data_IF_767909928226
#
_entry.id   IF_767909928226
#
_cell.length_a   1.000
_cell.length_b   1.000
_cell.length_c   1.000
_cell.angle_alpha   90.00
_cell.angle_beta   90.00
_cell.angle_gamma   90.00
#
_symmetry.space_group_name_H-M   'P 1'
#
loop_
_entity.id
_entity.type
_entity.pdbx_description
1 polymer ?
#
# COMPACT_ATOMS: atom_id res chain seq x y z
N UNK A 1 22.29 -19.68 0.92
CA UNK A 1 21.36 -18.61 1.03
C UNK A 1 19.97 -18.82 2.11
N UNK A 2 20.42 -18.38 3.78
CA UNK A 2 19.28 -18.07 4.22
C UNK A 2 18.48 -16.49 3.68
N UNK A 3 17.60 -17.33 2.99
CA UNK A 3 16.42 -15.84 2.65
C UNK A 3 15.52 -15.44 3.87
N UNK A 4 14.95 -14.86 4.22
CA UNK A 4 13.76 -14.31 5.22
C UNK A 4 12.55 -14.81 4.04
N UNK A 5 12.06 -15.66 4.87
CA UNK A 5 10.82 -16.35 4.17
C UNK A 5 8.90 -15.27 4.26
N UNK A 6 8.77 -15.51 3.41
CA UNK A 6 7.03 -14.70 2.85
C UNK A 6 6.58 -14.84 4.32
N UNK A 7 6.50 -16.36 4.88
CA UNK A 7 6.04 -15.80 6.13
C UNK A 7 6.21 -14.70 7.30
N UNK A 8 7.66 -15.28 7.05
CA UNK A 8 8.53 -13.92 8.09
C UNK A 8 8.12 -13.09 8.27
N UNK A 9 8.31 -12.14 6.66
CA UNK A 9 8.10 -10.92 6.28
C UNK A 9 6.64 -10.93 6.72
N UNK A 10 5.48 -11.18 6.41
CA UNK A 10 4.28 -11.17 7.08
C UNK A 10 4.20 -11.14 8.43
N UNK A 11 4.75 -12.03 9.11
CA UNK A 11 4.40 -12.17 10.73
C UNK A 11 5.40 -10.23 10.88
N UNK A 12 5.86 -9.80 10.36
CA UNK A 12 6.91 -8.82 10.67
C UNK A 12 6.12 -7.88 10.21
N UNK A 13 5.57 -7.72 9.47
CA UNK A 13 4.38 -6.40 9.10
C UNK A 13 3.20 -6.21 9.77
N UNK A 14 2.59 -7.87 10.12
CA UNK A 14 1.74 -7.65 11.25
C UNK A 14 2.10 -7.28 12.76
N UNK A 15 3.02 -7.22 13.06
CA UNK A 15 3.76 -6.65 14.13
C UNK A 15 4.23 -5.63 14.48
N UNK A 16 4.48 -4.79 13.24
CA UNK A 16 4.81 -3.64 12.83
C UNK A 16 3.42 -2.54 12.86
N UNK A 17 2.31 -3.20 12.43
CA UNK A 17 1.15 -2.87 12.03
C UNK A 17 0.48 -2.49 13.50
N UNK A 18 0.66 -3.60 14.06
CA UNK A 18 -0.11 -3.48 15.90
C UNK A 18 0.71 -2.57 16.89
N UNK A 19 2.24 -2.49 16.63
CA UNK A 19 2.95 -1.78 17.33
C UNK A 19 2.48 0.13 16.97
N UNK A 20 2.59 0.12 15.19
CA UNK A 20 1.93 1.74 14.83
C UNK A 20 0.81 1.82 15.17
N UNK A 21 -0.19 1.33 15.41
CA UNK A 21 -1.56 1.29 16.12
C UNK A 21 -1.32 2.01 17.36
N UNK A 22 -0.18 1.78 18.27
CA UNK A 22 0.14 2.62 19.83
C UNK A 22 0.12 3.62 19.78
N UNK A 23 0.98 4.13 18.62
CA UNK A 23 1.24 5.69 17.94
C UNK A 23 0.53 6.39 17.25
N UNK A 24 -0.07 5.71 16.35
CA UNK A 24 -1.01 6.56 15.73
C UNK A 24 -2.17 5.51 15.68
N UNK A 25 -3.46 7.32 15.18
CA UNK A 25 -4.83 6.43 15.21
C UNK A 25 -4.66 5.38 13.98
N UNK A 26 -6.02 4.57 14.23
CA UNK A 26 -5.78 3.20 12.50
C UNK A 26 -6.48 3.88 11.30
N UNK A 27 -7.35 4.69 11.92
CA UNK A 27 -7.85 5.30 10.62
C UNK A 27 -7.35 6.35 9.78
N UNK A 28 -6.10 6.86 10.34
CA UNK A 28 -4.76 7.65 10.22
C UNK A 28 -4.19 7.33 9.47
N UNK A 29 -4.09 5.48 9.24
CA UNK A 29 -2.96 4.73 9.00
C UNK A 29 -3.37 3.75 7.65
N UNK A 30 -2.98 4.41 6.14
CA UNK A 30 -3.25 4.24 4.92
C UNK A 30 -2.64 2.73 4.53
N UNK A 31 -1.83 2.13 5.10
CA UNK A 31 -0.83 1.03 5.07
C UNK A 31 0.57 0.95 5.24
N UNK A 32 1.13 -0.38 5.14
CA UNK A 32 2.10 -0.97 5.12
C UNK A 32 3.02 -1.31 3.99
N UNK A 33 3.89 -0.95 3.50
CA UNK A 33 4.34 -1.45 2.64
C UNK A 33 6.20 -1.95 2.54
N UNK A 34 6.48 -3.25 1.99
CA UNK A 34 8.03 -3.84 1.81
C UNK A 34 8.66 -3.20 0.65
N UNK A 35 9.47 -2.51 0.98
CA UNK A 35 10.43 -1.99 -0.29
C UNK A 35 11.85 -2.47 -0.25
N UNK A 36 12.58 -2.11 -1.08
CA UNK A 36 14.38 -2.52 -1.30
C UNK A 36 14.79 -3.84 -1.69
N UNK A 37 15.66 -4.33 -0.36
CA UNK A 37 15.61 -5.84 -0.74
C UNK A 37 15.08 -7.20 -0.45
N UNK A 38 13.84 -6.83 0.08
CA UNK A 38 13.20 -7.97 0.02
C UNK A 38 12.26 -8.03 -1.03
N UNK A 39 11.88 -7.25 -1.54
CA UNK A 39 11.52 -6.89 -3.40
C UNK A 39 11.93 -7.43 -4.50
N UNK A 40 13.30 -7.29 -4.11
CA UNK A 40 13.99 -8.33 -5.02
C UNK A 40 14.75 -9.47 -4.64
N UNK A 41 14.48 -9.92 -3.33
CA UNK A 41 14.91 -11.43 -2.98
C UNK A 41 16.07 -11.32 -1.90
N UNK A 42 16.77 -10.23 -1.99
CA UNK A 42 17.91 -9.57 -1.55
C UNK A 42 18.17 -9.56 -0.13
N UNK A 43 16.99 -10.29 0.68
CA UNK A 43 16.86 -9.67 2.26
C UNK A 43 16.96 -10.68 2.90
N UNK A 44 18.23 -10.86 3.61
CA UNK A 44 19.30 -12.36 4.35
C UNK A 44 18.85 -11.73 5.78
N UNK A 45 18.62 -10.86 6.69
CA UNK A 45 18.41 -10.66 7.44
C UNK A 45 17.29 -9.44 7.92
N UNK A 46 16.99 -9.35 9.47
CA UNK A 46 15.86 -8.67 9.61
C UNK A 46 15.99 -6.96 9.73
N UNK A 47 17.32 -6.79 9.66
CA UNK A 47 17.80 -5.08 9.21
C UNK A 47 17.93 -4.88 8.17
N UNK A 48 17.41 -5.95 6.72
CA UNK A 48 17.58 -5.56 5.57
C UNK A 48 16.27 -5.19 5.35
N UNK A 49 15.25 -5.22 6.11
CA UNK A 49 13.71 -5.25 6.05
C UNK A 49 13.46 -4.25 5.69
N UNK A 50 13.17 -3.34 4.83
CA UNK A 50 12.50 -1.50 4.84
C UNK A 50 10.95 -2.09 4.80
N UNK A 51 10.31 -1.45 5.39
CA UNK A 51 9.11 -0.96 5.91
C UNK A 51 8.65 0.74 5.60
N UNK A 52 7.99 0.62 4.88
CA UNK A 52 7.58 2.27 4.27
C UNK A 52 5.56 2.54 5.00
N UNK A 53 5.32 2.84 5.82
CA UNK A 53 3.97 3.37 6.19
C UNK A 53 4.01 5.28 5.46
N UNK A 54 2.04 4.87 4.51
CA UNK A 54 1.52 6.02 4.46
C UNK A 54 0.86 6.28 5.75
N UNK A 55 1.04 7.82 6.11
CA UNK A 55 0.26 8.48 6.92
C UNK A 55 -0.95 9.33 6.40
N UNK A 56 -2.03 9.33 6.84
CA UNK A 56 -3.06 10.37 6.57
C UNK A 56 -3.06 11.24 7.76
N UNK A 57 -2.91 12.46 7.51
CA UNK A 57 -3.09 13.45 8.75
C UNK A 57 -4.46 13.61 8.76
N UNK A 58 -4.85 14.32 9.97
CA UNK A 58 -6.22 14.94 10.78
C UNK A 58 -6.64 16.11 9.92
N UNK A 59 -7.70 16.10 9.57
CA UNK A 59 -8.42 16.85 8.78
C UNK A 59 -8.02 18.74 9.72
N UNK A 60 -7.76 18.41 11.02
CA UNK A 60 -7.00 19.65 11.28
C UNK A 60 -5.67 20.11 11.36
N UNK A 61 -4.71 18.80 11.03
CA UNK A 61 -3.26 19.19 10.59
C UNK A 61 -3.16 19.19 9.28
N UNK A 62 -4.05 19.11 8.29
CA UNK A 62 -4.10 19.36 7.11
C UNK A 62 -4.66 20.96 6.93
N UNK A 63 -5.12 21.46 7.60
CA UNK A 63 -5.85 22.83 7.78
C UNK A 63 -4.92 24.36 8.32
N UNK A 64 -4.12 23.05 9.14
CA UNK A 64 -2.88 24.39 10.43
C UNK A 64 -1.72 24.48 9.71
N UNK A 65 -1.95 23.86 8.32
CA UNK A 65 -0.02 23.97 7.57
C UNK A 65 0.74 23.51 8.17
N UNK A 66 0.79 22.27 9.10
CA UNK A 66 1.43 21.92 9.94
C UNK A 66 2.37 21.03 8.50
N UNK A 67 3.75 20.99 8.16
CA UNK A 67 4.61 20.50 7.48
C UNK A 67 5.01 19.08 7.95
N UNK A 68 4.18 18.10 7.63
CA UNK A 68 4.57 16.91 8.07
C UNK A 68 5.84 16.34 7.76
N UNK A 69 6.81 15.73 8.75
CA UNK A 69 7.85 15.65 8.59
C UNK A 69 8.27 14.52 8.08
N UNK A 70 8.51 13.37 7.44
CA UNK A 70 9.01 12.45 7.19
C UNK A 70 9.93 11.68 8.48
N UNK A 71 9.36 10.90 9.14
CA UNK A 71 9.53 10.13 9.97
C UNK A 71 10.15 9.03 10.34
N UNK A 72 11.23 8.56 10.60
CA UNK A 72 12.17 7.06 10.82
C UNK A 72 11.81 6.45 11.89
N UNK A 73 11.07 4.99 11.87
CA UNK A 73 10.66 4.61 13.35
C UNK A 73 12.24 3.70 13.98
N UNK A 74 12.67 3.02 14.42
CA UNK A 74 13.24 1.65 14.68
C UNK A 74 12.49 0.71 15.55
N UNK A 75 12.37 -0.25 15.14
CA UNK A 75 11.53 -1.30 15.60
C UNK A 75 11.63 -2.86 15.42
N UNK A 76 11.91 -3.89 16.45
CA UNK A 76 12.45 -4.99 16.35
C UNK A 76 13.40 -5.22 15.06
N UNK A 77 14.77 -4.14 15.66
CA UNK A 77 15.76 -4.14 14.35
C UNK A 77 15.78 -3.86 13.01
N UNK A 78 14.62 -3.22 12.60
CA UNK A 78 14.42 -2.95 11.75
C UNK A 78 13.85 -1.31 11.64
N UNK A 79 13.73 -0.85 10.13
CA UNK A 79 13.46 0.72 9.85
C UNK A 79 11.93 0.55 9.22
N UNK A 80 11.22 1.52 9.83
CA UNK A 80 9.50 2.38 9.21
C UNK A 80 9.89 3.35 9.17
N UNK A 81 9.85 3.44 7.95
CA UNK A 81 9.47 4.88 6.98
C UNK A 81 8.47 5.48 7.74
N UNK A 82 7.77 6.46 8.01
CA UNK A 82 6.87 7.32 8.00
C UNK A 82 6.51 8.53 6.93
N UNK A 83 5.56 8.17 6.21
CA UNK A 83 5.38 9.54 5.08
C UNK A 83 4.30 9.62 4.73
N UNK A 84 3.87 11.38 4.97
CA UNK A 84 2.57 11.47 4.61
C UNK A 84 2.25 11.52 3.54
N UNK A 85 1.04 10.57 2.89
CA UNK A 85 -0.02 10.32 2.04
C UNK A 85 0.02 11.18 1.17
N UNK A 86 -0.15 12.83 2.17
CA UNK A 86 -0.17 13.97 0.46
C UNK A 86 0.94 14.06 -0.07
N UNK A 87 2.07 13.55 -0.26
CA UNK A 87 3.13 13.37 -0.97
C UNK A 87 3.10 12.36 -1.74
N UNK A 88 2.54 11.30 -1.32
CA UNK A 88 2.33 10.31 -2.83
C UNK A 88 2.00 10.67 -3.90
N UNK A 89 0.88 11.27 -4.57
CA UNK A 89 0.85 11.97 -5.66
C UNK A 89 1.93 12.43 -6.55
N UNK A 90 2.81 13.42 -5.59
CA UNK A 90 4.05 14.18 -6.19
C UNK A 90 4.93 12.97 -6.34
N UNK A 91 5.43 12.22 -5.49
CA UNK A 91 5.99 11.16 -5.38
C UNK A 91 5.93 9.89 -6.95
N UNK A 92 4.64 9.25 -7.40
CA UNK A 92 4.40 9.09 -8.38
C UNK A 92 4.51 9.85 -9.84
N UNK A 93 4.40 11.07 -9.45
CA UNK A 93 4.22 11.75 -10.94
C UNK A 93 5.97 12.22 -11.02
N UNK A 94 6.90 12.13 -10.08
CA UNK A 94 7.98 12.06 -9.85
C UNK A 94 8.77 10.44 -9.96
N UNK A 95 7.53 9.60 -10.16
CA UNK A 95 8.12 8.62 -10.23
C UNK A 95 9.08 8.00 -9.71
N UNK A 96 9.30 8.63 -8.27
CA UNK A 96 9.78 8.02 -7.37
C UNK A 96 9.84 6.57 -7.47
N UNK A 97 11.59 5.74 -7.37
CA UNK A 97 11.71 4.68 -7.19
C UNK A 97 10.93 3.53 -6.17
N UNK A 98 11.36 4.49 -4.75
CA UNK A 98 10.89 3.51 -3.89
C UNK A 98 9.19 3.53 -3.32
N UNK A 99 8.45 4.60 -4.29
CA UNK A 99 7.30 4.74 -3.77
C UNK A 99 6.52 3.90 -4.70
N UNK A 100 7.21 3.69 -6.06
CA UNK A 100 6.50 2.52 -7.35
C UNK A 100 7.06 1.25 -6.73
N UNK A 101 7.68 1.01 -6.21
CA UNK A 101 8.50 -0.43 -5.11
C UNK A 101 7.02 -1.03 -4.06
N UNK A 102 7.18 -0.01 -3.81
CA UNK A 102 5.85 -0.55 -2.41
C UNK A 102 4.21 -0.53 -3.28
N UNK A 103 4.23 -0.10 -4.67
CA UNK A 103 2.64 -0.47 -5.24
C UNK A 103 2.81 -2.14 -5.64
N UNK A 104 3.94 -2.37 -6.12
CA UNK A 104 4.53 -3.69 -6.73
C UNK A 104 4.98 -4.41 -5.80
N UNK A 105 4.84 -4.59 -4.55
CA UNK A 105 5.31 -5.81 -3.90
C UNK A 105 4.10 -6.49 -2.92
N UNK A 106 4.64 -7.65 -3.32
CA UNK A 106 3.71 -8.59 -2.88
C UNK A 106 3.39 -8.72 -1.25
N UNK A 107 3.96 -7.83 -0.23
CA UNK A 107 4.18 -7.84 0.98
C UNK A 107 3.41 -6.72 1.65
N UNK A 108 2.63 -6.42 1.76
CA UNK A 108 1.89 -5.08 2.52
C UNK A 108 0.52 -5.49 3.50
N UNK A 109 0.22 -4.56 3.93
CA UNK A 109 -0.74 -4.37 5.10
C UNK A 109 -1.64 -3.13 4.74
N UNK A 110 -2.29 -3.10 4.22
CA UNK A 110 -3.92 -2.11 3.83
C UNK A 110 -4.92 -1.93 4.91
N UNK A 111 -5.27 -0.62 5.73
CA UNK A 111 -6.24 -0.71 6.89
C UNK A 111 -7.01 -1.39 6.39
N UNK A 112 -8.03 -1.73 6.94
CA UNK A 112 -9.34 -2.15 5.97
C UNK A 112 -10.44 -0.70 5.42
N UNK A 113 -10.44 0.23 6.03
CA UNK A 113 -10.94 1.69 5.41
C UNK A 113 -10.86 1.77 3.95
N UNK A 114 -9.27 1.49 3.70
CA UNK A 114 -8.81 1.89 2.36
C UNK A 114 -8.61 0.36 1.06
N UNK A 115 -9.13 -0.84 1.62
CA UNK A 115 -8.81 -1.66 0.87
C UNK A 115 -9.29 -1.87 -0.38
N UNK A 116 -10.77 -1.47 -0.27
CA UNK A 116 -11.33 -1.50 -1.86
C UNK A 116 -10.11 -0.58 -2.89
N UNK A 117 -10.68 0.65 -2.15
CA UNK A 117 -10.16 1.75 -3.47
C UNK A 117 -8.35 1.65 -3.41
N UNK A 118 -7.94 0.51 -2.51
CA UNK A 118 -6.31 0.26 -2.86
C UNK A 118 -6.12 -0.41 -4.06
N UNK A 119 -7.19 -1.62 -3.77
CA UNK A 119 -7.07 -2.61 -4.70
C UNK A 119 -7.89 -2.16 -6.88
N UNK A 120 -8.66 -1.59 -6.33
CA UNK A 120 -9.19 -0.91 -7.15
C UNK A 120 -8.96 0.26 -8.13
N UNK A 121 -8.18 1.04 -7.52
CA UNK A 121 -7.12 1.99 -7.92
C UNK A 121 -5.89 2.13 -8.28
N UNK A 122 -5.00 1.22 -6.89
CA UNK A 122 -3.87 1.33 -7.23
C UNK A 122 -3.09 0.35 -7.75
N UNK A 123 -3.56 -1.03 -7.20
CA UNK A 123 -3.57 -2.44 -7.68
C UNK A 123 -4.30 -2.86 -8.96
N UNK A 124 -5.59 -2.07 -9.62
CA UNK A 124 -5.86 -2.31 -10.90
C UNK A 124 -5.30 -1.64 -12.11
N UNK A 125 -4.59 -0.39 -11.79
CA UNK A 125 -4.42 0.90 -12.48
C UNK A 125 -2.47 0.98 -12.15
N UNK A 126 -2.08 -0.06 -11.57
CA UNK A 126 -0.38 0.08 -11.16
C UNK A 126 0.62 -0.06 -12.92
N UNK A 127 0.13 -0.80 -12.98
CA UNK A 127 1.02 -0.41 -15.06
C UNK A 127 0.54 0.58 -15.17
N UNK A 128 -0.08 1.45 -15.66
CA UNK A 128 -0.75 2.73 -15.87
C UNK A 128 0.29 3.59 -15.12
N UNK A 129 0.14 3.69 -14.07
CA UNK A 129 0.72 4.19 -12.73
C UNK A 129 2.09 4.48 -13.00
N UNK A 130 2.90 3.08 -13.60
CA UNK A 130 3.81 2.98 -13.65
C UNK A 130 4.80 3.91 -14.41
N UNK A 131 3.62 3.58 -15.85
CA UNK A 131 3.86 4.13 -17.31
C UNK A 131 3.39 5.65 -17.03
N UNK A 132 3.18 6.27 -16.59
CA UNK A 132 2.61 7.79 -16.31
C UNK A 132 3.47 8.74 -17.04
N UNK A 133 4.63 8.31 -16.42
CA UNK A 133 5.73 8.98 -16.78
C UNK A 133 7.33 8.89 -17.51
N UNK A 134 7.40 7.89 -18.61
CA UNK A 134 8.54 7.21 -18.74
C UNK A 134 9.98 8.17 -18.57
N UNK A 135 9.79 9.25 -19.67
CA UNK A 135 10.77 10.04 -19.41
C UNK A 135 10.98 10.12 -17.78
N UNK A 136 10.46 10.60 -17.17
CA UNK A 136 10.89 10.78 -15.63
C UNK A 136 11.72 9.39 -15.21
N UNK A 137 10.89 8.87 -15.31
CA UNK A 137 11.33 7.13 -14.78
C UNK A 137 12.86 6.89 -15.34
N UNK A 138 12.67 7.03 -16.28
CA UNK A 138 14.52 6.20 -16.73
C UNK A 138 14.95 7.94 -16.15
N UNK A 139 15.21 8.86 -16.01
CA UNK A 139 15.82 9.86 -15.32
C UNK A 139 15.97 10.12 -13.43
N UNK A 140 14.96 9.51 -13.50
CA UNK A 140 15.30 9.44 -11.95
C UNK A 140 16.23 8.11 -11.95
N UNK A 141 15.93 6.74 -12.47
CA UNK A 141 16.46 5.89 -11.90
C UNK A 141 18.10 5.68 -12.64
N UNK A 142 18.34 7.05 -13.85
CA UNK A 142 19.59 7.09 -13.91
C UNK A 142 20.60 7.98 -13.02
N UNK A 143 20.08 8.94 -12.89
CA UNK A 143 20.72 9.84 -11.68
C UNK A 143 20.66 9.29 -10.11
N UNK A 144 20.01 8.65 -9.40
CA UNK A 144 20.51 7.61 -8.67
C UNK A 144 21.41 6.58 -8.89
N UNK A 145 21.08 6.22 -9.90
CA UNK A 145 22.47 5.16 -10.35
C UNK A 145 24.25 5.63 -10.13
N UNK A 146 24.06 7.15 -10.77
CA UNK A 146 24.76 7.99 -10.59
C UNK A 146 25.47 8.66 -9.45
N UNK A 147 23.91 8.59 -8.02
CA UNK A 147 24.89 9.15 -7.17
C UNK A 147 24.99 7.85 -6.70
N UNK A 148 24.97 6.43 -6.62
CA UNK A 148 25.48 5.54 -5.96
C UNK A 148 26.43 5.02 -6.52
N UNK A 149 26.86 5.09 -7.74
CA UNK A 149 28.45 5.15 -8.49
C UNK A 149 29.16 6.09 -8.05
N UNK A 150 28.68 7.35 -7.33
CA UNK A 150 29.48 8.42 -6.86
C UNK A 150 30.31 8.05 -5.65
N UNK A 151 29.22 7.48 -4.65
CA UNK A 151 29.60 6.92 -3.02
C UNK A 151 30.51 6.09 -3.18
N UNK A 152 30.45 4.88 -4.56
CA UNK A 152 31.46 3.39 -4.65
C UNK A 152 32.38 3.96 -4.95
N UNK A 153 32.65 5.06 -5.99
CA UNK A 153 33.90 5.75 -6.40
C UNK A 153 34.65 5.80 -4.82
N UNK A 154 33.98 6.52 -3.82
CA UNK A 154 34.69 7.96 -2.97
C UNK A 154 34.77 6.81 -2.06
N UNK A 155 33.95 5.87 -1.60
CA UNK A 155 34.03 4.82 -0.47
C UNK A 155 34.38 3.31 -0.31
N UNK A 156 34.47 2.79 -1.61
CA UNK A 156 34.74 1.85 -1.95
C UNK A 156 33.24 0.75 -1.21
N UNK A 157 32.73 0.89 -1.21
CA UNK A 157 30.78 0.76 -0.76
C UNK A 157 30.26 0.28 -2.06
N UNK A 158 30.61 -1.42 -2.00
CA UNK A 158 30.43 -2.57 -2.86
C UNK A 158 28.43 -2.63 -2.83
N UNK A 159 27.62 -2.51 -1.83
CA UNK A 159 26.57 -1.97 -1.80
C UNK A 159 25.89 -0.85 -2.73
N UNK A 160 26.67 0.46 -2.76
CA UNK A 160 26.03 1.22 -3.47
C UNK A 160 26.65 1.08 -5.00
N UNK A 161 27.64 0.29 -5.44
CA UNK A 161 28.04 -0.66 -6.44
C UNK A 161 26.61 -1.30 -7.06
N UNK A 162 26.50 -1.96 -6.21
CA UNK A 162 25.42 -3.40 -6.19
C UNK A 162 23.85 -2.30 -6.14
N UNK A 163 23.65 -1.11 -5.81
CA UNK A 163 22.30 -0.42 -6.02
C UNK A 163 22.47 -0.02 -7.56
N UNK A 164 23.23 0.86 -8.16
CA UNK A 164 23.36 1.44 -9.14
C UNK A 164 23.75 0.00 -10.71
N UNK A 165 24.12 -1.04 -10.31
CA UNK A 165 23.70 -2.24 -11.05
C UNK A 165 22.39 -2.59 -11.08
N UNK A 166 21.76 -2.60 -10.29
CA UNK A 166 20.36 -2.99 -10.17
C UNK A 166 19.83 -2.04 -10.81
N UNK A 167 19.69 -0.54 -10.63
CA UNK A 167 19.54 0.42 -11.50
C UNK A 167 19.10 0.16 -12.89
N UNK A 168 20.33 0.45 -13.22
CA UNK A 168 20.92 0.44 -14.54
C UNK A 168 19.89 -1.27 -15.34
N UNK A 169 20.40 -2.68 -14.43
CA UNK A 169 19.62 -3.47 -15.10
C UNK A 169 17.76 -3.00 -15.10
N UNK A 170 17.67 -2.67 -14.12
CA UNK A 170 15.79 -2.61 -13.73
C UNK A 170 15.71 -1.35 -15.44
N UNK A 171 16.40 -0.24 -15.27
CA UNK A 171 15.87 0.79 -16.18
C UNK A 171 16.35 0.25 -18.21
N UNK A 172 17.40 -0.69 -17.95
CA UNK A 172 17.20 -1.59 -19.07
C UNK A 172 16.13 -2.39 -19.39
N UNK A 173 15.51 -3.43 -18.85
CA UNK A 173 14.67 -3.86 -18.68
C UNK A 173 13.04 -3.13 -19.01
N UNK A 174 12.69 -1.98 -18.79
CA UNK A 174 12.08 -1.09 -18.38
C UNK A 174 12.39 -0.67 -20.23
N UNK A 175 13.24 -0.53 -20.93
CA UNK A 175 13.97 0.59 -22.04
C UNK A 175 13.31 -0.78 -23.22
N UNK A 176 13.63 -2.26 -23.20
CA UNK A 176 12.86 -3.07 -23.37
C UNK A 176 11.81 -3.46 -23.63
N UNK A 177 10.81 -3.15 -23.06
CA UNK A 177 9.34 -3.07 -22.58
C UNK A 177 9.40 -4.52 -21.92
N UNK A 178 10.29 -4.87 -20.85
CA UNK A 178 9.78 -6.16 -20.50
C UNK A 178 8.37 -5.87 -19.39
N UNK A 179 7.92 -7.25 -18.55
CA UNK A 179 6.83 -6.43 -17.61
C UNK A 179 7.60 -5.97 -16.48
N UNK A 180 6.82 -4.80 -15.75
CA UNK A 180 6.76 -3.97 -14.88
C UNK A 180 7.48 -4.42 -13.33
N UNK A 181 6.71 -6.04 -13.53
CA UNK A 181 6.82 -6.90 -12.13
C UNK A 181 8.14 -7.39 -12.23
N UNK A 182 8.87 -7.63 -13.93
CA UNK A 182 10.50 -7.98 -13.68
C UNK A 182 10.90 -6.52 -13.63
N UNK A 183 11.04 -5.68 -14.05
CA UNK A 183 11.85 -4.48 -14.31
C UNK A 183 11.96 -4.02 -12.45
N UNK A 184 10.88 -4.29 -11.62
CA UNK A 184 11.03 -4.01 -10.39
C UNK A 184 11.37 -5.17 -9.44
N UNK A 185 11.28 -6.27 -9.55
CA UNK A 185 11.59 -8.06 -8.74
C UNK A 185 12.73 -8.46 -9.09
N UNK A 186 12.72 -8.45 -10.48
CA UNK A 186 14.40 -9.16 -10.91
C UNK A 186 14.28 -10.41 -11.00
N UNK A 187 13.52 -10.90 -11.45
CA UNK A 187 12.98 -12.88 -10.79
C UNK A 187 13.58 -13.89 -11.83
N UNK A 188 14.55 -12.93 -12.89
CA UNK A 188 15.24 -14.13 -13.88
C UNK A 188 16.40 -14.60 -13.12
N UNK A 189 17.19 -15.66 -12.91
CA UNK A 189 17.75 -16.25 -12.46
C UNK A 189 18.96 -15.48 -12.35
N UNK A 190 19.74 -15.56 -13.73
CA UNK A 190 20.73 -14.77 -14.19
C UNK A 190 20.98 -13.06 -14.08
N UNK A 191 19.92 -12.62 -13.91
CA UNK A 191 19.69 -11.48 -13.29
C UNK A 191 20.35 -11.18 -11.69
N UNK A 192 19.54 -12.29 -10.84
CA UNK A 192 19.82 -12.77 -9.67
C UNK A 192 21.27 -12.91 -9.44
N UNK A 193 21.65 -13.70 -9.83
CA UNK A 193 22.75 -14.39 -10.08
C UNK A 193 24.26 -13.16 -10.33
N UNK A 194 24.09 -12.59 -11.26
CA UNK A 194 24.75 -11.25 -11.66
C UNK A 194 24.95 -10.18 -10.76
N UNK A 195 24.13 -9.45 -10.08
CA UNK A 195 23.35 -8.82 -8.91
C UNK A 195 24.41 -9.03 -7.77
N UNK A 196 24.12 -10.87 -7.37
CA UNK A 196 24.79 -11.18 -6.26
C UNK A 196 25.83 -11.53 -6.28
N UNK A 197 26.95 -11.58 -7.56
CA UNK A 197 28.06 -11.63 -7.43
C UNK A 197 28.90 -10.15 -7.22
N UNK A 198 28.40 -9.30 -7.95
CA UNK A 198 28.70 -8.06 -7.50
C UNK A 198 28.24 -7.62 -5.83
N UNK A 199 27.22 -8.15 -5.31
CA UNK A 199 26.94 -7.74 -3.94
C UNK A 199 28.09 -8.48 -2.72
N UNK A 200 28.58 -9.82 -3.36
CA UNK A 200 29.36 -10.71 -2.55
C UNK A 200 30.76 -10.12 -3.19
N UNK A 201 31.27 -8.93 -4.04
CA UNK A 201 32.67 -8.74 -4.30
C UNK A 201 33.48 -9.75 -5.69
N UNK A 202 32.57 -11.18 -5.49
CA UNK A 202 32.99 -11.88 -6.52
C UNK A 202 33.06 -11.94 -8.25
N UNK A 203 32.64 -10.96 -8.26
CA UNK A 203 32.80 -9.92 -10.13
C UNK A 203 32.21 -8.38 -9.54
N UNK A 204 33.25 -7.55 -10.03
CA UNK A 204 32.49 -6.71 -10.14
C UNK A 204 32.62 -5.89 -11.89
N UNK A 205 31.65 -5.14 -12.06
CA UNK A 205 31.17 -4.90 -13.44
C UNK A 205 32.39 -3.65 -13.77
N UNK A 206 32.72 -3.86 -15.04
CA UNK A 206 33.48 -2.65 -15.73
C UNK A 206 32.54 -1.14 -15.43
N UNK A 207 32.82 -0.56 -14.53
CA UNK A 207 32.42 1.06 -14.51
C UNK A 207 32.29 2.05 -15.65
N UNK A 208 33.07 1.59 -16.61
CA UNK A 208 33.12 2.83 -17.97
C UNK A 208 31.88 2.18 -18.56
N UNK A 209 31.87 0.64 -18.49
CA UNK A 209 30.35 0.19 -19.29
C UNK A 209 28.99 0.62 -18.70
N UNK A 210 29.38 0.70 -17.45
CA UNK A 210 27.63 1.05 -16.36
C UNK A 210 27.68 2.36 -16.54
N UNK A 211 28.95 3.31 -17.02
CA UNK A 211 28.06 4.78 -16.80
C UNK A 211 27.96 5.01 -18.38
N UNK A 212 28.86 4.56 -19.55
CA UNK A 212 27.89 4.28 -20.99
C UNK A 212 26.89 4.17 -21.29
N UNK A 213 26.89 2.92 -20.50
CA UNK A 213 25.17 2.54 -20.75
C UNK A 213 23.91 3.56 -19.83
N UNK A 214 24.02 3.93 -18.57
CA UNK A 214 23.52 4.94 -17.75
C UNK A 214 23.39 6.07 -18.97
N UNK A 215 24.55 6.62 -19.51
CA UNK A 215 24.38 7.75 -19.99
C UNK A 215 23.79 7.42 -21.65
N UNK A 216 23.94 6.35 -22.40
CA UNK A 216 23.05 6.33 -23.47
C UNK A 216 21.20 5.88 -22.84
N UNK A 217 20.80 5.31 -21.78
CA UNK A 217 19.34 5.39 -21.20
C UNK A 217 18.82 6.51 -21.01
N UNK A 218 19.61 7.78 -20.30
CA UNK A 218 19.59 8.97 -20.88
C UNK A 218 18.96 9.79 -22.03
N UNK A 219 20.11 9.38 -22.61
CA UNK A 219 19.70 10.25 -24.07
C UNK A 219 18.25 9.26 -24.79
N UNK A 220 18.37 8.08 -24.35
CA UNK A 220 16.74 7.44 -25.00
C UNK A 220 15.83 8.40 -24.22
N UNK A 221 15.92 8.22 -22.81
CA UNK A 221 14.83 9.18 -21.71
C UNK A 221 14.35 10.66 -22.46
N UNK A 222 15.68 11.38 -23.04
CA UNK A 222 15.44 12.63 -23.70
C UNK A 222 14.09 12.52 -25.15
N UNK A 223 14.10 11.68 -25.60
CA UNK A 223 13.15 11.29 -26.94
C UNK A 223 11.76 10.31 -26.97
N UNK A 224 11.64 10.24 -25.40
CA UNK A 224 10.32 9.40 -24.68
C UNK A 224 8.95 10.17 -24.57
N UNK A 225 7.76 10.07 -24.97
CA UNK A 225 6.70 11.09 -24.69
C UNK A 225 6.15 10.96 -23.18
N UNK A 226 5.29 12.23 -22.67
CA UNK A 226 4.98 11.75 -21.71
C UNK A 226 3.03 12.05 -21.99
N UNK A 227 2.54 10.68 -20.77
CA UNK A 227 1.52 10.63 -20.83
C UNK A 227 0.54 11.39 -20.19
N UNK A 228 0.02 12.60 -20.24
CA UNK A 228 -0.47 13.88 -19.55
C UNK A 228 -1.95 13.25 -19.22
N UNK A 229 -2.85 12.41 -19.91
CA UNK A 229 -3.94 11.54 -19.56
C UNK A 229 -3.69 10.77 -18.47
N UNK A 230 -2.47 10.11 -18.63
CA UNK A 230 -2.27 8.81 -17.63
C UNK A 230 -1.74 9.48 -16.13
N UNK A 231 -1.55 10.59 -16.49
CA UNK A 231 -1.20 11.71 -14.95
C UNK A 231 -2.69 12.51 -14.01
N UNK A 232 -3.04 12.54 -15.23
CA UNK A 232 -4.77 13.05 -14.98
C UNK A 232 -5.23 11.72 -14.36
N UNK A 233 -5.32 10.73 -15.31
CA UNK A 233 -6.15 9.62 -14.20
C UNK A 233 -5.12 8.94 -12.55
N UNK A 234 -4.23 9.52 -12.97
CA UNK A 234 -3.24 9.26 -11.29
C UNK A 234 -3.88 9.80 -10.31
N UNK A 235 -3.84 11.49 -10.43
CA UNK A 235 -4.29 12.52 -9.39
C UNK A 235 -5.54 11.99 -9.35
N UNK A 236 -6.90 11.86 -10.17
CA UNK A 236 -8.54 11.56 -10.04
C UNK A 236 -7.83 10.14 -8.69
N UNK A 237 -7.03 9.22 -9.27
CA UNK A 237 -7.08 7.89 -8.16
C UNK A 237 -6.40 8.38 -6.97
N UNK A 238 -5.88 9.65 -6.48
CA UNK A 238 -5.35 9.93 -5.77
C UNK A 238 -6.31 10.50 -4.87
N UNK A 239 -6.85 11.54 -5.42
CA UNK A 239 -8.12 12.24 -5.06
C UNK A 239 -9.16 11.11 -4.74
N UNK A 240 -9.45 9.94 -4.76
CA UNK A 240 -10.14 9.48 -3.98
C UNK A 240 -10.17 8.74 -3.07
N UNK A 241 -8.60 8.62 -2.77
CA UNK A 241 -7.71 7.96 -1.71
C UNK A 241 -8.30 9.35 -0.47
N UNK A 242 -7.92 9.80 -1.17
CA UNK A 242 -8.19 11.22 0.25
C UNK A 242 -9.52 11.58 0.31
N UNK A 243 -10.55 11.16 -0.47
CA UNK A 243 -12.08 11.40 0.01
C UNK A 243 -12.37 10.58 0.58
N UNK A 244 -12.07 9.16 0.68
CA UNK A 244 -12.34 8.18 1.37
C UNK A 244 -11.48 8.35 3.22
N UNK A 245 -10.49 8.94 2.80
CA UNK A 245 -9.24 9.49 4.25
C UNK A 245 -9.90 10.37 4.96
N UNK A 246 -11.17 11.36 4.34
CA UNK A 246 -11.56 12.61 4.97
C UNK A 246 -13.26 12.51 5.59
N UNK A 247 -13.64 10.94 5.14
CA UNK A 247 -15.07 10.97 5.68
C UNK A 247 -14.59 9.86 7.33
N UNK A 248 -15.31 10.55 7.86
CA UNK A 248 -15.75 10.55 9.16
C UNK A 248 -16.14 8.79 9.47
N UNK A 249 -15.17 8.13 9.59
CA UNK A 249 -15.49 6.57 9.73
C UNK A 249 -15.41 6.45 11.47
N UNK A 250 -16.58 6.13 12.01
CA UNK A 250 -16.56 5.38 12.85
C UNK A 250 -15.95 4.38 13.08
N UNK A 251 -15.02 4.26 14.18
CA UNK A 251 -14.39 2.71 14.57
C UNK A 251 -15.30 1.31 15.08
N UNK A 252 -15.17 0.32 14.48
CA UNK A 252 -16.07 -0.66 14.91
C UNK A 252 -15.87 -0.60 16.39
N UNK A 253 -15.24 -0.34 17.48
CA UNK A 253 -15.34 0.08 18.79
C UNK A 253 -16.09 0.87 19.12
N UNK A 254 -15.67 2.18 18.34
CA UNK A 254 -16.86 3.20 18.75
C UNK A 254 -18.15 2.80 18.40
N UNK A 255 -18.98 2.55 17.02
CA UNK A 255 -19.80 1.72 17.24
C UNK A 255 -20.27 0.60 17.90
N UNK A 256 -19.52 -0.35 18.20
CA UNK A 256 -20.30 -1.60 18.89
C UNK A 256 -20.14 -0.54 20.66
N UNK A 257 -19.24 0.05 21.37
CA UNK A 257 -19.59 0.79 21.89
C UNK A 257 -21.43 1.76 22.36
N UNK A 258 -21.90 1.84 20.95
CA UNK A 258 -23.10 2.59 20.98
C UNK A 258 -24.25 1.44 20.87
N UNK A 259 -24.13 0.33 21.23
CA UNK A 259 -24.79 -0.84 20.84
C UNK A 259 -25.43 -1.94 22.38
N UNK A 260 -25.89 -1.69 22.72
CA UNK A 260 -26.25 -2.56 24.36
C UNK A 260 -25.35 -4.32 23.78
N UNK A 261 -25.62 -5.14 24.45
CA UNK A 261 -25.14 -6.58 24.74
C UNK A 261 -26.22 -7.54 23.53
N UNK A 262 -27.65 -7.25 23.45
CA UNK A 262 -28.74 -7.50 22.34
C UNK A 262 -28.66 -7.22 20.93
N UNK A 263 -28.26 -5.82 21.08
CA UNK A 263 -27.87 -5.31 19.45
C UNK A 263 -26.42 -5.40 18.98
N UNK A 264 -25.56 -6.02 19.70
CA UNK A 264 -24.19 -6.31 19.25
C UNK A 264 -23.88 -7.89 18.68
N UNK A 265 -25.16 -8.48 19.16
CA UNK A 265 -25.76 -9.68 18.99
C UNK A 265 -26.86 -10.00 17.77
N UNK A 266 -27.40 -9.21 17.80
CA UNK A 266 -28.49 -8.95 16.45
C UNK A 266 -27.44 -8.38 15.13
N UNK A 267 -26.39 -7.35 15.59
CA UNK A 267 -25.48 -6.73 14.61
C UNK A 267 -24.79 -8.34 14.06
N UNK A 268 -24.48 -9.48 14.45
CA UNK A 268 -23.40 -10.44 14.43
C UNK A 268 -24.66 -11.32 13.40
N UNK A 269 -26.12 -11.65 13.66
CA UNK A 269 -27.04 -12.11 12.97
C UNK A 269 -27.19 -11.44 11.47
N UNK A 270 -26.87 -9.79 11.46
CA UNK A 270 -27.07 -9.20 10.50
C UNK A 270 -26.13 -9.68 9.57
N UNK A 271 -24.86 -9.32 9.69
CA UNK A 271 -23.62 -9.65 8.95
C UNK A 271 -23.41 -11.11 8.51
N UNK A 272 -23.83 -11.85 9.02
CA UNK A 272 -23.48 -13.42 8.81
C UNK A 272 -24.57 -13.62 7.72
N UNK A 273 -25.73 -12.60 7.41
CA UNK A 273 -26.46 -12.93 6.10
C UNK A 273 -25.89 -11.81 4.79
N UNK A 274 -24.89 -11.18 5.04
CA UNK A 274 -24.27 -10.62 4.14
C UNK A 274 -23.14 -11.11 3.37
N UNK A 275 -23.02 -11.11 2.36
CA UNK A 275 -22.14 -11.74 1.46
C UNK A 275 -21.29 -10.44 0.87
N UNK A 276 -19.87 -10.54 1.55
CA UNK A 276 -18.88 -9.36 1.76
C UNK A 276 -19.37 -8.06 1.24
N UNK A 277 -20.30 -7.98 2.72
CA UNK A 277 -20.71 -6.68 3.15
C UNK A 277 -22.22 -6.09 2.58
N UNK A 278 -22.29 -6.76 1.83
CA UNK A 278 -23.65 -6.56 0.46
C UNK A 278 -25.09 -7.66 0.63
N UNK A 279 -26.07 -7.32 1.03
CA UNK A 279 -27.14 -8.28 0.43
C UNK A 279 -28.55 -8.27 0.92
N UNK A 280 -29.63 -9.08 1.12
CA UNK A 280 -31.07 -8.29 1.44
C UNK A 280 -31.11 -9.24 2.83
N UNK A 281 -31.18 -8.27 3.62
CA UNK A 281 -31.62 -8.90 5.00
C UNK A 281 -33.42 -9.15 5.23
N UNK A 282 -34.21 -9.71 5.41
CA UNK A 282 -35.25 -10.03 5.94
C UNK A 282 -35.17 -10.31 7.53
N UNK A 283 -35.37 -8.89 8.20
CA UNK A 283 -36.03 -9.03 9.35
C UNK A 283 -37.24 -10.02 10.05
N UNK A 284 -37.98 -10.15 9.62
CA UNK A 284 -39.31 -11.22 9.66
C UNK A 284 -38.50 -12.94 9.74
N UNK A 285 -37.09 -12.93 9.08
CA UNK A 285 -36.53 -14.32 8.92
C UNK A 285 -35.66 -14.25 9.87
N UNK A 286 -35.11 -12.79 10.48
CA UNK A 286 -34.06 -13.04 11.65
C UNK A 286 -34.57 -13.38 12.80
N UNK A 287 -36.10 -12.89 12.94
CA UNK A 287 -37.05 -13.00 14.12
C UNK A 287 -37.04 -14.18 14.40
N UNK A 288 -37.69 -14.85 13.08
CA UNK A 288 -37.87 -16.51 13.06
C UNK A 288 -36.84 -17.36 13.55
N UNK A 289 -35.88 -17.36 13.29
CA UNK A 289 -34.59 -18.26 13.46
C UNK A 289 -33.93 -17.74 14.67
N UNK A 290 -33.90 -16.05 14.84
CA UNK A 290 -32.74 -15.95 15.92
C UNK A 290 -33.42 -15.84 16.94
N UNK A 291 -32.44 -14.89 17.54
CA UNK A 291 -32.55 -14.85 19.55
C UNK A 291 -33.20 -13.48 19.68
N UNK A 292 -33.31 -12.65 18.88
CA UNK A 292 -33.71 -11.52 18.87
C UNK A 292 -34.83 -10.84 18.61
N UNK A 293 -35.78 -9.99 18.79
CA UNK A 293 -36.79 -9.36 18.89
C UNK A 293 -36.61 -8.27 17.49
N UNK A 294 -37.64 -8.33 16.88
CA UNK A 294 -37.81 -7.19 15.32
C UNK A 294 -37.32 -5.92 16.07
N UNK A 295 -37.86 -5.12 16.96
CA UNK A 295 -37.26 -3.79 17.34
C UNK A 295 -35.97 -3.69 17.93
N UNK A 296 -35.48 -5.02 18.48
CA UNK A 296 -33.93 -4.71 18.19
C UNK A 296 -33.27 -5.05 17.19
N UNK A 297 -33.60 -6.33 15.64
CA UNK A 297 -32.96 -5.73 14.92
C UNK A 297 -32.96 -4.09 14.02
N UNK A 298 -34.18 -3.96 14.06
CA UNK A 298 -34.41 -2.45 13.55
C UNK A 298 -33.84 -1.21 14.28
N UNK A 299 -33.40 -1.21 15.49
CA UNK A 299 -32.79 -0.83 16.29
C UNK A 299 -31.14 -0.55 15.65
N UNK A 300 -30.91 -1.58 15.95
CA UNK A 300 -29.40 -1.71 14.93
C UNK A 300 -29.45 -1.40 13.71
N UNK A 301 -30.15 -1.31 12.66
CA UNK A 301 -30.43 -1.26 10.99
C UNK A 301 -30.51 0.56 11.29
N UNK A 302 -31.10 1.28 12.08
CA UNK A 302 -31.03 2.59 12.03
C UNK A 302 -30.08 2.59 12.53
N UNK A 303 -29.21 2.25 13.74
CA UNK A 303 -28.11 2.81 13.95
C UNK A 303 -26.95 2.93 13.05
N UNK A 304 -27.01 1.65 12.21
CA UNK A 304 -26.04 1.49 10.94
C UNK A 304 -26.16 2.75 10.17
N UNK A 305 -27.86 2.99 9.65
CA UNK A 305 -27.74 4.44 8.87
C UNK A 305 -27.43 5.70 9.46
N UNK A 306 -27.65 5.74 10.60
CA UNK A 306 -27.55 6.61 11.66
C UNK A 306 -25.25 7.16 11.87
N UNK A 307 -24.97 6.25 12.15
CA UNK A 307 -23.69 6.25 11.78
C UNK A 307 -23.13 6.00 10.44
N UNK A 308 -23.80 6.31 9.56
CA UNK A 308 -23.20 6.29 8.35
C UNK A 308 -21.95 5.15 7.82
N UNK A 309 -22.79 4.05 8.28
CA UNK A 309 -21.85 2.70 8.06
C UNK A 309 -22.33 1.73 7.25
N UNK A 310 -23.77 2.17 6.89
CA UNK A 310 -24.52 1.33 5.81
C UNK A 310 -25.63 1.81 4.93
N UNK A 311 -25.23 1.56 3.93
CA UNK A 311 -26.22 2.11 2.70
C UNK A 311 -27.56 1.19 3.42
N UNK A 312 -29.30 1.58 3.41
CA UNK A 312 -30.45 0.96 3.81
C UNK A 312 -31.12 1.31 2.72
N UNK A 313 -31.54 0.12 1.92
CA UNK A 313 -32.76 0.59 1.16
C UNK A 313 -33.62 -0.04 1.04
N UNK A 314 -34.95 -0.08 1.07
CA UNK A 314 -36.13 -0.84 1.85
C UNK A 314 -36.44 -1.56 0.27
N UNK A 315 -36.79 -2.91 0.22
CA UNK A 315 -36.79 -3.83 -0.68
C UNK A 315 -38.62 -4.10 -0.83
N UNK A 316 -39.58 -3.96 0.37
CA UNK A 316 -40.36 -4.62 0.57
C UNK A 316 -41.03 -5.47 1.12
N UNK A 317 -41.57 -6.40 0.96
CA UNK A 317 -41.37 -7.67 1.51
C UNK A 317 -40.35 -8.47 1.43
N UNK A 318 -39.45 -8.03 0.45
CA UNK A 318 -38.07 -8.84 0.50
C UNK A 318 -37.04 -8.49 0.98
N UNK A 319 -37.49 -7.93 2.70
CA UNK A 319 -36.56 -6.73 3.04
C UNK A 319 -35.99 -5.79 2.71
N UNK A 320 -34.82 -5.09 3.83
CA UNK A 320 -34.08 -4.56 3.65
C UNK A 320 -32.92 -4.87 3.23
N UNK A 321 -32.48 -4.64 1.57
CA UNK A 321 -31.07 -4.57 1.22
C UNK A 321 -30.21 -3.18 1.84
N UNK A 322 -28.63 -3.62 2.29
CA UNK A 322 -27.74 -3.52 3.22
C UNK A 322 -26.78 -3.34 2.07
N UNK A 323 -25.89 -2.75 2.44
CA UNK A 323 -24.55 -2.06 1.69
C UNK A 323 -23.72 -1.52 2.70
N UNK A 324 -22.80 -2.56 3.21
CA UNK A 324 -21.64 -1.66 4.21
C UNK A 324 -20.73 -0.78 3.44
N UNK A 325 -20.60 0.62 3.91
CA UNK A 325 -19.94 1.49 2.98
C UNK A 325 -18.66 1.30 3.15
N UNK A 326 -17.48 0.91 1.97
CA UNK A 326 -16.52 0.76 1.69
C UNK A 326 -15.42 1.68 2.77
N UNK A 327 -14.63 0.70 3.27
CA UNK A 327 -14.09 1.72 4.53
C UNK A 327 -14.34 1.84 6.18
N UNK A 328 -15.77 1.52 5.95
CA UNK A 328 -16.45 1.88 7.60
C UNK A 328 -16.61 0.54 8.17
N UNK A 329 -16.90 -0.73 7.59
CA UNK A 329 -17.18 -1.41 8.88
C UNK A 329 -15.67 -2.54 8.79
N UNK A 330 -14.58 -2.78 9.51
CA UNK A 330 -13.87 -3.60 9.88
C UNK A 330 -14.34 -4.70 10.74
N UNK A 331 -14.06 -6.17 9.85
CA UNK A 331 -13.83 -6.88 10.13
C UNK A 331 -14.93 -7.27 11.73
N UNK A 332 -16.13 -7.34 11.65
CA UNK A 332 -16.70 -8.18 12.90
C UNK A 332 -16.85 -9.15 13.59
N UNK A 333 -15.90 -10.44 12.70
CA UNK A 333 -15.41 -11.07 13.46
C UNK A 333 -14.74 -11.07 14.12
N UNK A 334 -13.72 -10.56 14.12
CA UNK A 334 -12.98 -10.26 15.35
C UNK A 334 -13.15 -9.85 16.47
N UNK A 335 -14.28 -8.94 16.53
CA UNK A 335 -14.85 -8.31 17.89
C UNK A 335 -16.26 -9.29 18.33
N UNK A 336 -16.77 -10.04 18.12
CA UNK A 336 -17.89 -10.60 18.15
C UNK A 336 -17.91 -11.72 18.06
N UNK A 337 -16.80 -12.48 19.60
CA UNK A 337 -16.60 -14.31 19.82
C UNK A 337 -18.21 -14.55 20.19
#
# INVERSE_FOLDING_TARGET
>A
MNKISKEEINKILKDDYKYLKTLYPQDQIFGLFTFGKVNYGFAEKVEDILVKMYYLPSLEEMCTSIEFKDEVVEYNNHRIIIKDIRLILDNILKQEGTTMECFFSENYIITPKFKAVYMDNIIAKREEIFHCNPKKRVEQSVNRAFEDLKVYLSEANTERLFEACRRRLATSLYLAGEAVQDCIQLKKDYHRTYLWSIKSGQSLPNIEEVVKDLESMRRKASTMEIHPELEAMVTETIVEIMKIALTKSISADEFLSMLTPAEQGALKDIMQNLDNGEGVVSVSKLVESGTYSRPVYKSVLNKMKDAEIADLTNMGVKGTHIKIIDGVFLNIDEYID
#
